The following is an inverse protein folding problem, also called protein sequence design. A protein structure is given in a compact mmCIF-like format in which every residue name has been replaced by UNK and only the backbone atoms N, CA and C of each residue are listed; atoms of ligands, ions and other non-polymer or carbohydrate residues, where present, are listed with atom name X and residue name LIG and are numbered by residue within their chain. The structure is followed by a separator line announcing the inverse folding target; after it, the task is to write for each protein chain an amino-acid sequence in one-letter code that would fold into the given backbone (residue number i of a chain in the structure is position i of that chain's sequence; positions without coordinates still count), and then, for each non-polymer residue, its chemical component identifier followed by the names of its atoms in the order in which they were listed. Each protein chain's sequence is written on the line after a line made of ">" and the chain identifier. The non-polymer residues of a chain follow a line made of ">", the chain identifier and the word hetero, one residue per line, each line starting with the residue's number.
data_IF_748528348088
#
_entry.id   IF_748528348088
#
_cell.length_a   1.000
_cell.length_b   1.000
_cell.length_c   1.000
_cell.angle_alpha   90.00
_cell.angle_beta   90.00
_cell.angle_gamma   90.00
#
_symmetry.space_group_name_H-M   'P 1'
#
loop_
_entity.id
_entity.type
_entity.pdbx_description
1 polymer ?
#
# COMPACT_ATOMS: atom_id res chain seq x y z
N UNK A 1 -4.21 -23.03 6.91
CA UNK A 1 -3.01 -23.87 7.18
C UNK A 1 -1.75 -23.63 6.54
N UNK A 2 -0.92 -23.51 7.41
CA UNK A 2 0.30 -23.43 7.09
C UNK A 2 1.19 -24.44 6.12
N UNK A 3 1.80 -24.27 4.63
CA UNK A 3 2.66 -25.74 4.61
C UNK A 3 3.62 -26.12 5.37
N UNK A 4 4.26 -26.75 5.13
CA UNK A 4 5.61 -27.48 5.40
C UNK A 4 6.62 -26.27 5.64
N UNK A 5 6.33 -25.63 5.18
CA UNK A 5 7.43 -24.38 4.62
C UNK A 5 7.27 -22.47 5.80
N UNK A 6 5.91 -23.14 6.81
CA UNK A 6 5.39 -22.01 7.10
C UNK A 6 4.94 -20.77 6.39
N UNK A 7 4.80 -21.17 5.60
CA UNK A 7 3.92 -20.28 4.19
C UNK A 7 2.77 -20.42 3.96
N UNK A 8 2.14 -19.50 4.17
CA UNK A 8 0.48 -19.46 4.15
C UNK A 8 -0.11 -19.71 3.02
N UNK A 9 -1.30 -20.57 2.89
CA UNK A 9 -1.53 -21.23 1.58
C UNK A 9 -2.79 -21.74 1.75
N UNK A 10 -3.56 -20.95 0.84
CA UNK A 10 -5.06 -20.97 0.76
C UNK A 10 -5.78 -19.23 1.09
N UNK A 11 -7.03 -19.36 1.38
CA UNK A 11 -7.96 -18.90 1.87
C UNK A 11 -7.42 -17.78 2.94
N UNK A 12 -6.26 -17.94 4.08
CA UNK A 12 -5.86 -17.36 4.98
C UNK A 12 -4.80 -16.88 4.28
N UNK A 13 -4.16 -16.75 3.17
CA UNK A 13 -2.92 -15.84 2.46
C UNK A 13 -3.89 -14.91 1.63
N UNK A 14 -4.90 -15.48 1.12
CA UNK A 14 -5.28 -14.15 0.52
C UNK A 14 -5.93 -13.32 1.37
N UNK A 15 -6.72 -13.41 2.56
CA UNK A 15 -7.12 -12.54 3.56
C UNK A 15 -5.44 -11.58 4.01
N UNK A 16 -4.92 -12.16 4.01
CA UNK A 16 -3.13 -11.53 4.70
C UNK A 16 -3.24 -10.42 3.55
N UNK A 17 -3.16 -10.81 2.27
CA UNK A 17 -2.80 -10.03 0.84
C UNK A 17 -3.63 -9.32 0.68
N UNK A 18 -4.80 -8.81 1.14
CA UNK A 18 -6.05 -8.07 0.89
C UNK A 18 -6.42 -7.11 2.04
N UNK A 19 -5.84 -7.84 3.17
CA UNK A 19 -5.50 -6.76 4.51
C UNK A 19 -3.97 -5.71 4.28
N UNK A 20 -2.86 -6.80 4.05
CA UNK A 20 -1.87 -5.49 3.67
C UNK A 20 -2.57 -4.94 2.62
N UNK A 21 -2.92 -4.85 1.38
CA UNK A 21 -3.52 -3.81 1.01
C UNK A 21 -4.17 -2.75 1.41
N UNK A 22 -4.83 -2.80 1.90
CA UNK A 22 -6.00 -2.22 3.33
C UNK A 22 -4.90 -1.07 4.04
N UNK A 23 -4.11 -1.93 5.07
CA UNK A 23 -2.98 -0.92 5.71
C UNK A 23 -2.20 -0.17 4.86
N UNK A 24 -1.19 -0.66 4.07
CA UNK A 24 -0.52 -0.33 2.94
C UNK A 24 -1.52 1.21 2.62
N UNK A 25 -2.45 1.25 2.15
CA UNK A 25 -3.31 2.47 1.64
C UNK A 25 -3.51 3.37 2.51
N UNK A 26 -4.11 2.94 3.98
CA UNK A 26 -3.94 4.10 5.13
C UNK A 26 -3.10 4.46 5.73
N UNK A 27 -1.85 3.61 6.04
CA UNK A 27 -0.86 4.17 6.35
C UNK A 27 0.05 4.52 5.83
N UNK A 28 0.71 4.13 4.10
CA UNK A 28 2.06 4.45 3.67
C UNK A 28 1.55 5.41 2.81
N UNK A 29 0.40 5.66 2.23
CA UNK A 29 0.06 6.19 0.70
C UNK A 29 0.33 7.67 0.80
N UNK A 30 0.33 8.78 1.62
CA UNK A 30 0.11 10.05 1.92
C UNK A 30 1.65 10.58 1.92
N UNK A 31 2.58 10.17 2.05
CA UNK A 31 4.31 10.30 2.05
C UNK A 31 5.12 10.14 1.27
N UNK A 32 5.09 8.34 0.59
CA UNK A 32 6.57 7.69 0.10
C UNK A 32 6.29 7.23 -1.17
N UNK A 33 6.22 7.58 -2.16
CA UNK A 33 6.37 6.94 -3.66
C UNK A 33 7.30 5.59 -3.61
N UNK A 34 7.97 5.55 -3.27
CA UNK A 34 8.89 4.11 -3.12
C UNK A 34 8.94 3.68 -1.48
N UNK A 35 8.52 2.55 -1.69
CA UNK A 35 9.07 1.32 -0.79
C UNK A 35 10.59 2.00 0.26
N UNK A 36 11.21 2.21 -0.84
CA UNK A 36 12.54 2.25 -0.18
C UNK A 36 12.97 3.57 0.12
N UNK A 37 12.52 4.52 0.23
CA UNK A 37 12.18 6.17 0.82
C UNK A 37 11.30 5.78 1.88
N UNK A 38 10.49 4.77 2.21
CA UNK A 38 9.52 5.07 3.62
C UNK A 38 10.75 4.07 4.94
N UNK A 39 10.71 5.14 5.98
CA UNK A 39 11.67 4.94 6.79
C UNK A 39 11.31 3.22 7.47
N UNK A 40 12.69 2.73 8.21
CA UNK A 40 12.89 1.44 9.06
C UNK A 40 11.79 1.80 10.14
N UNK A 41 11.53 2.84 10.96
CA UNK A 41 10.55 2.54 11.99
C UNK A 41 9.05 2.54 11.41
N UNK A 42 8.73 3.07 10.22
CA UNK A 42 7.20 2.70 9.61
C UNK A 42 7.30 1.30 9.55
N UNK A 43 8.56 0.32 8.48
CA UNK A 43 8.07 -0.66 7.72
C UNK A 43 8.32 -1.63 9.35
N UNK A 44 8.95 -1.59 10.22
CA UNK A 44 8.90 -2.27 11.45
C UNK A 44 7.72 -2.15 12.72
N UNK A 45 7.48 -1.04 12.48
CA UNK A 45 5.52 -0.66 12.75
C UNK A 45 4.96 -1.64 12.04
N UNK A 46 5.01 -1.68 10.74
CA UNK A 46 3.85 -2.43 10.03
C UNK A 46 4.28 -3.75 10.20
N UNK A 47 4.99 -4.25 9.60
CA UNK A 47 5.77 -5.53 10.40
C UNK A 47 5.12 -6.32 11.72
N UNK A 48 5.16 -5.78 12.86
CA UNK A 48 5.16 -5.80 14.09
C UNK A 48 3.27 -6.00 14.44
N UNK A 49 2.52 -4.88 13.73
CA UNK A 49 1.52 -5.10 13.18
C UNK A 49 0.52 -5.97 12.62
N UNK A 50 1.45 -6.58 11.59
CA UNK A 50 0.76 -7.99 10.31
C UNK A 50 1.38 -9.22 11.95
N UNK A 51 2.56 -9.15 12.33
CA UNK A 51 3.13 -10.41 13.02
C UNK A 51 2.05 -10.86 14.11
N UNK A 52 1.41 -9.54 14.69
CA UNK A 52 0.67 -9.88 15.77
C UNK A 52 -0.73 -10.26 15.65
N UNK A 53 -1.08 -9.50 14.08
CA UNK A 53 -2.57 -9.30 14.02
C UNK A 53 -2.82 -11.05 13.01
N UNK A 54 -1.62 -11.60 12.51
CA UNK A 54 -1.94 -13.07 11.62
C UNK A 54 -0.78 -14.18 12.42
N UNK A 55 0.29 -13.77 13.77
CA UNK A 55 0.40 -14.27 13.91
C UNK A 55 1.77 -15.21 12.99
N UNK A 56 2.59 -14.27 12.44
CA UNK A 56 3.76 -14.46 11.42
C UNK A 56 4.76 -14.89 12.47
N UNK A 57 5.12 -15.89 11.41
CA UNK A 57 7.14 -16.12 12.02
C UNK A 57 7.75 -15.11 11.17
N UNK A 58 8.75 -14.58 11.91
CA UNK A 58 9.98 -14.16 11.19
C UNK A 58 10.35 -14.48 9.96
N UNK A 59 10.54 -15.97 9.83
CA UNK A 59 10.57 -16.10 8.19
C UNK A 59 10.26 -15.58 7.16
N UNK A 60 8.51 -15.29 7.40
CA UNK A 60 7.41 -14.56 6.62
C UNK A 60 7.68 -12.96 6.34
N UNK A 61 8.69 -12.76 7.31
CA UNK A 61 9.40 -10.91 6.59
C UNK A 61 9.35 -10.66 5.61
N UNK A 62 10.56 -11.60 4.85
CA UNK A 62 10.81 -11.26 3.38
C UNK A 62 9.32 -10.97 2.65
N UNK A 63 8.64 -12.19 2.74
CA UNK A 63 7.60 -12.39 1.60
C UNK A 63 6.74 -10.74 2.30
N UNK A 64 6.44 -10.96 3.24
CA UNK A 64 5.29 -9.59 3.47
C UNK A 64 5.97 -8.48 3.32
N UNK A 65 6.75 -8.47 3.57
CA UNK A 65 7.58 -6.72 2.48
C UNK A 65 7.77 -6.61 1.28
N UNK A 66 7.51 -7.97 0.59
CA UNK A 66 7.55 -8.13 -0.88
C UNK A 66 5.78 -7.71 -1.06
N UNK A 67 4.74 -8.52 0.00
CA UNK A 67 3.86 -8.03 -0.94
C UNK A 67 3.38 -6.61 -0.55
N UNK A 68 3.93 -5.72 0.32
CA UNK A 68 3.47 -4.44 0.92
C UNK A 68 4.57 -3.64 -0.56
N UNK A 69 5.36 -3.91 -0.31
CA UNK A 69 6.09 -3.11 -1.88
C UNK A 69 4.97 -3.16 -2.96
N UNK A 70 4.32 -4.76 -3.73
CA UNK A 70 3.68 -5.02 -5.00
C UNK A 70 2.35 -4.21 -4.24
N UNK A 71 1.87 -4.22 -3.32
CA UNK A 71 0.40 -3.70 -2.78
C UNK A 71 0.68 -2.01 -2.87
N UNK A 72 1.64 -1.49 -2.64
CA UNK A 72 1.95 0.10 -2.24
C UNK A 72 2.04 0.58 -4.39
N UNK A 73 2.99 -0.17 -4.99
CA UNK A 73 3.13 0.04 -6.90
C UNK A 73 1.86 -0.03 -7.55
N UNK A 74 0.90 -1.25 -6.97
CA UNK A 74 -0.69 -1.47 -7.38
C UNK A 74 -1.42 -0.31 -7.37
N UNK A 75 -1.29 -0.35 -5.86
CA UNK A 75 -2.35 1.15 -5.84
C UNK A 75 -1.64 2.13 -6.68
N UNK A 76 -1.07 2.71 -6.60
CA UNK A 76 -0.11 4.00 -7.05
C UNK A 76 -0.49 4.00 -8.57
N UNK A 77 -0.53 2.46 -9.14
CA UNK A 77 -0.64 2.70 -10.33
C UNK A 77 -2.91 2.27 -10.96
N UNK A 78 -3.32 2.00 -10.05
CA UNK A 78 -4.33 1.89 -9.48
C UNK A 78 -5.21 3.66 -9.69
N UNK A 79 -4.30 4.57 -8.64
CA UNK A 79 -4.44 5.51 -8.57
C UNK A 79 -4.56 6.39 -9.69
N UNK A 80 -3.17 6.46 -10.47
CA UNK A 80 -2.82 6.72 -11.47
C UNK A 80 -3.64 6.81 -12.98
N UNK A 81 -4.15 6.02 -12.74
CA UNK A 81 -5.02 5.57 -13.96
C UNK A 81 -6.71 5.83 -13.67
N UNK A 82 -6.90 5.27 -13.07
CA UNK A 82 -8.56 5.87 -12.50
C UNK A 82 -9.03 7.08 -11.93
N UNK A 83 -7.65 8.12 -11.52
CA UNK A 83 -7.84 9.32 -10.98
C UNK A 83 -7.06 10.28 -12.04
N UNK A 84 -5.63 9.99 -12.12
CA UNK A 84 -5.01 11.16 -12.64
C UNK A 84 -4.72 11.04 -14.29
N UNK A 85 -4.94 9.91 -14.87
CA UNK A 85 -5.10 10.06 -15.93
C UNK A 85 -6.32 10.63 -16.88
N UNK A 86 -7.45 9.92 -16.36
CA UNK A 86 -8.59 10.89 -16.76
C UNK A 86 -8.50 12.37 -16.80
N UNK A 87 -8.32 13.01 -15.69
CA UNK A 87 -8.18 14.22 -15.37
C UNK A 87 -6.97 14.98 -15.47
N UNK A 88 -5.98 14.49 -16.43
CA UNK A 88 -4.81 14.95 -16.88
C UNK A 88 -4.75 16.59 -17.35
N UNK A 89 -5.74 16.37 -17.64
CA UNK A 89 -6.17 18.14 -18.78
C UNK A 89 -7.41 18.88 -17.53
N UNK A 90 -7.47 18.80 -16.90
CA UNK A 90 -8.25 19.33 -15.83
C UNK A 90 -7.56 18.82 -14.00
N UNK A 91 -6.53 19.04 -13.97
CA UNK A 91 -5.90 18.84 -12.66
C UNK A 91 -6.83 19.83 -11.51
N UNK A 92 -7.29 21.09 -11.95
CA UNK A 92 -7.80 22.06 -11.01
C UNK A 92 -9.25 21.15 -10.63
N UNK A 93 -9.99 20.21 -11.09
CA UNK A 93 -10.96 19.20 -11.06
C UNK A 93 -10.82 17.98 -9.84
N UNK A 94 -9.61 17.79 -9.83
CA UNK A 94 -9.16 17.19 -8.69
C UNK A 94 -9.20 17.74 -7.36
N UNK A 95 -10.59 17.83 -7.15
CA UNK A 95 -11.07 18.41 -5.86
C UNK A 95 -11.29 17.96 -4.25
N UNK A 96 -11.53 16.47 -4.57
CA UNK A 96 -11.80 15.61 -3.85
C UNK A 96 -10.93 14.01 -4.12
N UNK A 97 -9.91 13.78 -3.21
CA UNK A 97 -10.31 12.31 -3.38
C UNK A 97 -11.25 11.43 -3.60
N UNK A 98 -11.75 10.62 -4.04
CA UNK A 98 -13.02 9.51 -3.77
C UNK A 98 -13.33 9.34 -2.05
N UNK A 99 -14.69 9.61 -1.81
CA UNK A 99 -15.17 9.50 -0.66
C UNK A 99 -14.10 8.25 0.43
N UNK A 100 -14.54 7.74 -0.53
CA UNK A 100 -13.48 5.92 -0.14
C UNK A 100 -12.07 6.22 0.36
N UNK A 101 -11.43 7.29 -0.31
CA UNK A 101 -10.03 7.73 0.31
C UNK A 101 -10.04 9.34 0.96
N UNK A 102 -11.11 9.27 2.03
CA UNK A 102 -10.65 10.45 3.25
C UNK A 102 -9.40 11.17 3.50
N UNK A 103 -8.48 10.16 3.82
CA UNK A 103 -7.39 9.92 4.01
C UNK A 103 -6.03 10.96 2.93
N UNK A 104 -6.11 10.95 1.90
CA UNK A 104 -5.33 10.90 0.51
C UNK A 104 -5.83 12.95 0.69
N UNK A 105 -4.92 14.20 0.81
CA UNK A 105 -5.19 15.65 0.65
C UNK A 105 -4.61 15.25 -0.43
N UNK A 106 -5.20 16.45 -1.08
CA UNK A 106 -4.92 16.81 -2.33
C UNK A 106 -3.66 17.54 -2.77
N UNK A 107 -2.60 17.63 -1.76
CA UNK A 107 -1.18 17.63 -1.96
C UNK A 107 -0.59 16.29 -2.23
N UNK A 108 -1.07 15.61 -2.05
CA UNK A 108 -0.61 13.60 -2.17
C UNK A 108 -0.59 13.88 -3.86
N UNK A 109 -1.93 14.13 -4.46
CA UNK A 109 -2.21 14.10 -5.69
C UNK A 109 -1.88 14.87 -6.49
N UNK A 110 -1.56 16.16 -5.94
CA UNK A 110 -0.01 16.78 -7.08
C UNK A 110 1.08 16.21 -6.76
N UNK A 111 1.93 16.00 -5.33
CA UNK A 111 2.86 15.11 -5.63
C UNK A 111 3.08 13.59 -6.51
N UNK A 112 2.11 13.07 -6.81
CA UNK A 112 2.28 12.17 -7.20
C UNK A 112 1.80 12.30 -8.70
N UNK A 113 1.46 13.18 -9.52
CA UNK A 113 1.91 13.92 -10.85
C UNK A 113 3.20 14.60 -11.27
N UNK A 114 3.41 15.30 -10.32
CA UNK A 114 5.22 15.57 -10.19
C UNK A 114 6.19 14.92 -10.28
N UNK A 115 5.88 13.79 -9.27
CA UNK A 115 6.95 12.78 -9.66
C UNK A 115 6.77 11.75 -10.54
N UNK A 116 5.64 11.68 -11.72
CA UNK A 116 5.30 11.26 -12.69
C UNK A 116 6.08 11.50 -14.26
N UNK A 117 6.50 13.35 -14.02
CA UNK A 117 7.50 14.14 -15.28
C UNK A 117 8.76 13.63 -14.88
#
# INVERSE_FOLDING_TARGET
>A
MYNSYEVLVGKKRNDLRNYIGVIVQERVLIIYDDWRKVPLDIKEMLWTHFQETFKLSLKAKTQVFKWMRIALRGFRCKLANEYILPNANNLSSLKKPPLEYEGIKKEDCVKMEIDRR
#
